data_IF_967754459722
#
_entry.id   IF_967754459722
#
_cell.length_a   1.000
_cell.length_b   1.000
_cell.length_c   1.000
_cell.angle_alpha   90.00
_cell.angle_beta   90.00
_cell.angle_gamma   90.00
#
_symmetry.space_group_name_H-M   'P 1'
#
loop_
_entity.id
_entity.type
_entity.pdbx_description
1 polymer ?
#
# COMPACT_ATOMS: atom_id res chain seq x y z
N UNK A 1 -7.96 13.43 6.24
CA UNK A 1 -6.44 11.76 6.51
C UNK A 1 -5.45 12.73 5.67
N UNK A 2 -4.31 13.00 6.04
CA UNK A 2 -2.73 13.08 5.31
C UNK A 2 -1.93 11.58 5.19
N UNK A 3 -1.50 11.00 3.86
CA UNK A 3 -0.84 10.05 3.46
C UNK A 3 0.54 10.88 3.17
N UNK A 4 1.57 10.42 3.73
CA UNK A 4 2.88 10.80 3.74
C UNK A 4 3.68 9.56 3.24
N UNK A 5 5.07 9.65 2.30
CA UNK A 5 5.42 8.45 2.19
C UNK A 5 6.84 9.38 1.80
N UNK A 6 7.71 8.14 2.20
CA UNK A 6 9.46 9.09 1.76
C UNK A 6 10.31 7.96 1.21
N UNK A 7 10.75 8.47 0.29
CA UNK A 7 11.52 7.75 -0.81
C UNK A 7 12.82 8.37 -0.62
N UNK A 8 13.73 7.28 -0.73
CA UNK A 8 15.00 7.74 -1.03
C UNK A 8 15.15 7.45 -2.74
N UNK A 9 15.67 8.50 -3.11
CA UNK A 9 15.31 8.44 -4.94
C UNK A 9 17.28 9.74 -4.80
N UNK A 10 17.56 9.04 -5.52
CA UNK A 10 19.05 9.73 -6.05
C UNK A 10 20.03 10.23 -5.21
N UNK A 11 19.81 9.06 -4.01
CA UNK A 11 20.63 9.34 -2.60
C UNK A 11 19.69 10.19 -1.66
N UNK A 12 18.65 11.15 -2.25
CA UNK A 12 18.16 12.13 -1.49
C UNK A 12 16.97 11.19 -1.13
N UNK A 13 16.63 11.66 0.55
CA UNK A 13 15.03 11.48 1.06
C UNK A 13 14.24 12.93 0.35
N UNK A 14 13.29 12.21 -0.13
CA UNK A 14 12.14 12.99 -0.80
C UNK A 14 10.21 12.38 -0.20
N UNK A 15 10.12 13.34 0.21
CA UNK A 15 8.88 13.47 0.78
C UNK A 15 7.56 13.48 -0.02
N UNK A 16 6.57 12.35 -0.09
CA UNK A 16 5.69 13.10 -1.23
C UNK A 16 4.54 13.05 -0.22
N UNK A 17 3.27 13.50 -0.63
CA UNK A 17 1.74 14.15 -0.08
C UNK A 17 0.83 13.47 -1.04
N UNK A 18 -0.18 12.86 0.23
CA UNK A 18 -1.93 13.37 -1.19
C UNK A 18 -2.51 13.31 0.27
N UNK A 19 -3.87 14.00 -0.51
CA UNK A 19 -4.66 14.69 0.97
C UNK A 19 -6.54 14.31 0.40
N UNK A 20 -6.52 13.72 -0.73
CA UNK A 20 -7.59 13.32 -1.19
C UNK A 20 -7.54 11.40 -0.44
N UNK A 21 -8.76 11.67 -0.02
CA UNK A 21 -9.35 10.17 0.00
C UNK A 21 -8.74 8.95 -0.78
N UNK A 22 -8.99 7.45 -0.68
CA UNK A 22 -9.00 6.75 -1.85
C UNK A 22 -10.14 6.76 -2.61
N UNK A 23 -10.16 6.93 -3.75
CA UNK A 23 -11.28 6.50 -4.65
C UNK A 23 -11.72 5.60 -5.01
N UNK A 24 -12.66 5.28 -5.89
CA UNK A 24 -13.19 3.55 -6.24
C UNK A 24 -11.97 3.27 -6.97
N UNK A 25 -11.07 3.79 -7.69
CA UNK A 25 -10.02 3.57 -8.59
C UNK A 25 -8.68 3.25 -7.89
N UNK A 26 -8.69 3.44 -6.50
CA UNK A 26 -7.41 3.28 -5.45
C UNK A 26 -8.01 1.72 -5.03
N UNK A 27 -9.28 2.05 -4.42
CA UNK A 27 -10.13 0.86 -4.08
C UNK A 27 -10.38 -0.46 -4.75
N UNK A 28 -10.43 -0.57 -6.30
CA UNK A 28 -10.29 -1.61 -7.17
C UNK A 28 -8.92 -1.61 -7.21
N UNK A 29 -7.83 -1.09 -7.08
CA UNK A 29 -6.65 -1.21 -7.26
C UNK A 29 -5.83 -2.24 -5.67
N UNK A 30 -6.26 -2.02 -4.93
CA UNK A 30 -6.35 -2.43 -3.64
C UNK A 30 -6.87 -3.81 -3.83
N UNK A 31 -7.91 -4.24 -4.23
CA UNK A 31 -9.09 -5.44 -4.15
C UNK A 31 -7.78 -6.21 -5.61
N UNK A 32 -7.49 -5.98 -6.32
CA UNK A 32 -6.82 -6.50 -7.37
C UNK A 32 -5.55 -7.37 -6.60
N UNK A 33 -4.86 -6.39 -6.15
CA UNK A 33 -3.82 -6.57 -5.11
C UNK A 33 -4.08 -7.52 -4.29
N UNK A 34 -4.89 -7.26 -3.46
CA UNK A 34 -5.12 -8.38 -2.46
C UNK A 34 -5.67 -10.01 -3.16
N UNK A 35 -6.47 -9.64 -4.06
CA UNK A 35 -6.86 -10.82 -4.89
C UNK A 35 -5.38 -11.92 -5.40
N UNK A 36 -4.71 -11.25 -5.88
CA UNK A 36 -3.62 -11.64 -6.26
C UNK A 36 -2.58 -12.49 -5.22
N UNK A 37 -2.45 -11.34 -4.11
CA UNK A 37 -2.05 -12.25 -2.79
C UNK A 37 -2.70 -13.48 -2.27
N UNK A 38 -3.96 -13.26 -2.04
CA UNK A 38 -4.78 -14.61 -1.52
C UNK A 38 -4.03 -15.53 -2.33
N UNK A 39 -4.51 -15.38 -3.99
CA UNK A 39 -4.27 -16.74 -4.88
C UNK A 39 -2.84 -16.94 -5.00
N UNK A 40 -1.98 -16.42 -4.63
CA UNK A 40 -0.07 -16.74 -4.24
C UNK A 40 -0.08 -17.60 -3.58
N UNK A 41 -0.71 -17.40 -2.26
CA UNK A 41 -1.13 -18.42 -0.83
C UNK A 41 -1.81 -19.43 -0.62
N UNK A 42 -2.89 -19.48 -2.07
CA UNK A 42 -3.60 -20.84 -2.16
C UNK A 42 -2.97 -22.12 -2.33
N UNK A 43 -1.62 -21.78 -2.99
CA UNK A 43 -0.58 -23.07 -3.32
C UNK A 43 -0.25 -23.96 -1.98
N UNK A 44 -0.09 -25.17 -2.40
CA UNK A 44 0.40 -26.43 -0.86
C UNK A 44 1.86 -25.62 -0.90
N UNK A 45 2.49 -25.38 -1.81
CA UNK A 45 3.48 -25.24 -2.03
C UNK A 45 4.11 -23.80 -1.71
N UNK A 46 3.16 -22.89 -0.99
CA UNK A 46 3.38 -21.50 -0.99
C UNK A 46 3.65 -20.82 -2.42
N UNK A 47 4.60 -19.42 -2.23
CA UNK A 47 4.39 -18.88 -3.40
C UNK A 47 6.22 -18.99 -4.25
N UNK A 48 5.94 -18.97 -4.84
CA UNK A 48 7.32 -18.70 -5.58
C UNK A 48 8.02 -17.39 -5.98
N UNK A 49 8.80 -17.53 -6.29
CA UNK A 49 10.02 -16.37 -6.40
C UNK A 49 9.53 -15.21 -7.29
N UNK A 50 8.89 -15.70 -8.43
CA UNK A 50 8.65 -15.03 -9.73
C UNK A 50 6.87 -14.54 -9.31
N UNK A 51 6.22 -14.80 -8.29
CA UNK A 51 5.01 -14.39 -7.72
C UNK A 51 5.62 -13.43 -6.83
N UNK A 52 6.38 -13.29 -5.51
CA UNK A 52 7.02 -12.28 -4.85
C UNK A 52 7.28 -11.26 -5.57
N UNK A 53 8.22 -11.52 -6.86
CA UNK A 53 8.44 -10.25 -7.73
C UNK A 53 7.33 -9.73 -7.95
N UNK A 54 6.46 -10.67 -8.85
CA UNK A 54 5.54 -9.87 -9.54
C UNK A 54 4.72 -9.04 -7.87
N UNK A 55 4.31 -9.99 -7.05
CA UNK A 55 4.02 -9.21 -6.10
C UNK A 55 4.62 -7.43 -5.32
N UNK A 56 5.91 -7.54 -5.65
CA UNK A 56 6.54 -6.22 -5.18
C UNK A 56 6.49 -5.09 -6.47
N UNK A 57 6.30 -5.38 -7.86
CA UNK A 57 5.90 -4.59 -8.85
C UNK A 57 4.54 -3.93 -8.78
N UNK A 58 3.62 -5.07 -8.27
CA UNK A 58 2.01 -4.30 -7.79
C UNK A 58 1.92 -3.65 -6.94
N UNK A 59 2.72 -3.68 -5.90
CA UNK A 59 2.59 -2.78 -4.57
C UNK A 59 3.42 -1.66 -5.05
N UNK A 60 4.19 -1.58 -5.70
CA UNK A 60 4.92 -0.23 -6.04
C UNK A 60 3.83 0.26 -6.99
N UNK A 61 3.29 -0.33 -8.30
CA UNK A 61 1.87 0.38 -8.92
C UNK A 61 1.04 0.76 -8.04
N UNK A 62 0.60 0.15 -7.19
CA UNK A 62 -0.49 0.42 -6.01
C UNK A 62 0.21 2.04 -5.58
N UNK A 63 1.33 1.91 -4.89
CA UNK A 63 1.55 2.94 -4.53
C UNK A 63 1.91 4.72 -5.76
N UNK A 64 2.51 4.39 -6.73
CA UNK A 64 2.30 5.07 -7.52
C UNK A 64 1.09 5.65 -8.40
N UNK A 65 0.19 4.97 -8.04
CA UNK A 65 -1.35 5.25 -8.60
C UNK A 65 -1.60 6.07 -7.52
N UNK A 66 -1.78 5.63 -6.04
CA UNK A 66 -2.05 5.70 -4.64
C UNK A 66 -1.72 7.65 -4.34
N UNK A 67 -0.26 7.76 -4.83
CA UNK A 67 0.15 9.29 -4.74
C UNK A 67 0.41 10.11 -6.31
N UNK A 68 -0.63 9.70 -6.63
CA UNK A 68 -1.26 10.26 -7.86
C UNK A 68 0.41 10.79 -9.09
N UNK A 69 1.16 9.71 -9.58
CA UNK A 69 2.09 9.77 -9.89
C UNK A 69 3.30 10.45 -9.59
N UNK A 70 3.26 11.17 -8.45
CA UNK A 70 4.56 11.88 -7.84
C UNK A 70 6.03 11.27 -8.36
N UNK A 71 6.09 9.73 -8.29
CA UNK A 71 7.22 9.01 -8.72
C UNK A 71 7.02 7.60 -8.86
N UNK A 72 8.16 7.38 -9.66
CA UNK A 72 7.68 6.27 -10.31
C UNK A 72 7.66 4.99 -9.94
N UNK A 73 7.80 3.77 -10.34
CA UNK A 73 7.75 2.49 -9.57
C UNK A 73 9.49 1.99 -9.40
N UNK A 74 9.95 2.46 -9.93
CA UNK A 74 11.30 2.29 -9.86
C UNK A 74 12.31 3.34 -8.43
N UNK A 75 11.45 4.14 -8.70
CA UNK A 75 11.65 5.03 -7.40
C UNK A 75 10.48 4.19 -6.24
N UNK A 76 10.02 3.66 -6.22
CA UNK A 76 9.30 2.97 -4.89
C UNK A 76 10.25 1.64 -4.76
N UNK A 77 10.47 1.14 -5.66
CA UNK A 77 11.37 -0.51 -5.95
C UNK A 77 12.49 -0.16 -5.08
N UNK A 78 13.19 0.77 -5.49
CA UNK A 78 15.02 1.30 -4.58
C UNK A 78 14.87 1.99 -3.71
N UNK A 79 14.02 2.82 -3.52
CA UNK A 79 13.81 3.62 -2.41
C UNK A 79 12.78 3.94 -1.22
N UNK A 80 11.99 3.22 -1.31
CA UNK A 80 11.06 2.64 -0.19
C UNK A 80 11.94 1.72 0.98
N UNK A 81 12.21 2.31 1.96
CA UNK A 81 12.35 1.40 3.35
C UNK A 81 11.22 0.92 3.87
N UNK A 82 11.44 0.02 5.33
CA UNK A 82 10.34 -0.29 5.73
C UNK A 82 9.73 0.61 6.58
N UNK A 83 9.93 1.87 6.68
CA UNK A 83 8.91 2.94 6.97
C UNK A 83 7.91 3.34 6.30
N UNK A 84 8.72 3.39 4.87
CA UNK A 84 7.75 3.51 3.69
C UNK A 84 6.81 2.69 3.28
N UNK A 85 6.87 1.19 3.13
CA UNK A 85 6.27 0.21 3.12
C UNK A 85 5.21 0.44 4.14
N UNK A 86 5.44 0.77 5.47
CA UNK A 86 4.29 0.34 5.91
C UNK A 86 3.52 1.83 5.90
N UNK A 87 3.69 2.84 5.74
CA UNK A 87 2.50 3.78 4.57
C UNK A 87 2.05 3.21 3.65
N UNK A 88 2.36 2.96 2.32
CA UNK A 88 1.76 2.26 1.33
C UNK A 88 1.22 0.86 2.50
N UNK A 89 1.71 0.70 3.16
CA UNK A 89 0.08 -0.98 3.63
C UNK A 89 -0.59 0.13 4.29
N UNK A 90 -0.98 0.99 5.43
CA UNK A 90 -1.95 1.60 5.55
C UNK A 90 -2.58 2.29 4.31
N UNK A 91 -2.25 2.89 3.34
CA UNK A 91 -3.29 3.51 2.71
C UNK A 91 -4.24 2.03 1.66
N UNK A 92 -3.17 0.96 1.47
CA UNK A 92 -3.81 -0.21 0.99
C UNK A 92 -5.03 -0.49 2.03
N UNK A 93 -5.12 -0.63 3.37
CA UNK A 93 -5.77 -0.82 4.17
C UNK A 93 -6.96 0.35 4.14
N UNK A 94 -6.61 0.94 3.95
CA UNK A 94 -7.73 2.77 4.05
C UNK A 94 -8.45 1.91 2.81
N UNK A 95 -7.58 1.78 1.72
CA UNK A 95 -8.43 1.44 0.48
C UNK A 95 -9.69 0.42 0.29
N UNK A 96 -9.08 -0.50 1.43
CA UNK A 96 -10.10 -1.74 1.42
C UNK A 96 -10.86 -1.27 2.98
N UNK A 97 -10.78 -0.52 3.36
CA UNK A 97 -11.93 -0.37 4.32
C UNK A 97 -11.42 -1.07 5.74
N UNK A 98 -10.01 -1.30 5.90
CA UNK A 98 -9.77 -2.34 6.78
C UNK A 98 -9.67 -1.38 7.92
N UNK A 99 -10.78 -1.77 9.13
CA UNK A 99 -10.51 -0.99 10.41
C UNK A 99 -8.85 -0.89 11.07
N UNK A 100 -8.37 0.84 10.88
CA UNK A 100 -7.25 0.58 11.88
C UNK A 100 -7.04 0.87 13.26
N UNK A 101 -6.46 0.40 13.74
CA UNK A 101 -6.72 -0.48 15.38
C UNK A 101 -6.90 1.27 15.80
N UNK A 102 -6.31 2.13 15.52
CA UNK A 102 -6.57 3.71 16.08
C UNK A 102 -7.67 4.39 16.03
N UNK A 103 -8.93 3.81 15.44
CA UNK A 103 -10.74 3.87 15.38
C UNK A 103 -11.33 3.25 16.10
N UNK A 104 -10.65 2.37 17.60
CA UNK A 104 -11.67 1.74 17.62
C UNK A 104 -12.60 2.82 18.71
N UNK A 105 -13.44 2.84 18.34
CA UNK A 105 -14.29 4.24 18.94
C UNK A 105 -14.78 3.42 20.35
N UNK A 106 -14.61 3.69 21.87
CA UNK A 106 -14.65 3.66 22.80
C UNK A 106 -15.98 3.88 23.47
N UNK A 107 -17.23 3.22 22.17
CA UNK A 107 -18.52 3.81 22.15
C UNK A 107 -19.36 2.57 22.48
N UNK A 108 -19.19 1.26 22.53
CA UNK A 108 -20.04 0.10 23.03
C UNK A 108 -19.79 0.15 23.89
N UNK A 109 -19.46 0.05 25.41
CA UNK A 109 -19.92 -0.37 26.71
C UNK A 109 -21.03 0.23 27.31
N UNK A 110 -22.45 0.34 26.62
CA UNK A 110 -23.23 0.56 27.91
C UNK A 110 -24.81 0.09 27.56
N UNK A 111 -25.10 -1.41 27.49
CA UNK A 111 -26.08 -1.53 28.21
C UNK A 111 -26.14 -3.14 28.58
#
# INVERSE_FOLDING_TARGET
MVYKIKLRIDGKLEEFKRTEPPYLKEITRALILQQHQVAMYQDDDGPTDKQFLKNSEEVADFAVNFWNNQFSRQDVLNGADLKAMTEVSKAIDDALGTPNDDEVDEGKAKK
#
